data_IF_222402867525
#
_entry.id   IF_222402867525
#
_cell.length_a   1.000
_cell.length_b   1.000
_cell.length_c   1.000
_cell.angle_alpha   90.00
_cell.angle_beta   90.00
_cell.angle_gamma   90.00
#
_symmetry.space_group_name_H-M   'P 1'
#
loop_
_entity.id
_entity.type
_entity.pdbx_description
1 polymer ?
#
# COMPACT_ATOMS: atom_id res chain seq x y z
N UNK A 1 14.98 18.39 -20.00
CA UNK A 1 13.82 17.97 -19.98
C UNK A 1 13.78 17.36 -18.49
N UNK A 2 12.88 17.73 -17.43
CA UNK A 2 12.93 16.87 -16.26
C UNK A 2 12.19 15.95 -16.89
N UNK A 3 11.63 14.52 -16.96
CA UNK A 3 10.31 13.57 -17.59
C UNK A 3 10.14 13.62 -16.02
N UNK A 4 8.87 14.36 -15.89
CA UNK A 4 7.76 13.77 -14.69
C UNK A 4 7.39 12.57 -14.71
N UNK A 5 8.54 11.18 -14.53
CA UNK A 5 8.24 10.07 -13.97
C UNK A 5 7.03 10.24 -12.98
N UNK A 6 6.00 11.15 -12.74
CA UNK A 6 5.11 10.83 -11.52
C UNK A 6 4.58 9.42 -11.48
N UNK A 7 5.06 8.89 -10.49
CA UNK A 7 4.33 7.41 -10.47
C UNK A 7 2.62 7.30 -9.87
N UNK A 8 1.71 6.59 -10.16
CA UNK A 8 0.80 6.70 -10.44
C UNK A 8 0.40 7.15 -8.28
N UNK A 9 1.13 5.92 -7.12
CA UNK A 9 1.44 6.56 -6.24
C UNK A 9 1.37 7.90 -5.83
N UNK A 10 2.32 8.47 -6.77
CA UNK A 10 2.74 10.37 -6.43
C UNK A 10 1.52 10.83 -5.81
N UNK A 11 0.55 10.02 -6.50
CA UNK A 11 -1.02 10.65 -6.50
C UNK A 11 -1.96 10.65 -5.67
N UNK A 12 -1.90 9.10 -5.63
CA UNK A 12 -2.71 8.19 -4.28
C UNK A 12 -2.87 9.28 -2.74
N UNK A 13 -4.17 9.09 -2.40
CA UNK A 13 -4.15 9.57 -0.98
C UNK A 13 -3.44 8.34 -0.09
N UNK A 14 -3.08 8.92 1.11
CA UNK A 14 -2.16 8.33 1.45
C UNK A 14 -2.34 7.27 2.26
N UNK A 15 -3.52 7.01 2.50
CA UNK A 15 -4.85 5.76 3.10
C UNK A 15 -4.75 4.62 2.01
N UNK A 16 -5.09 5.21 0.60
CA UNK A 16 -4.88 4.24 -0.12
C UNK A 16 -3.40 3.73 -0.59
N UNK A 17 -2.24 4.56 -0.27
CA UNK A 17 -0.93 3.84 -0.48
C UNK A 17 -0.67 2.99 0.11
N UNK A 18 -0.89 3.30 1.82
CA UNK A 18 -0.53 2.80 2.92
C UNK A 18 -1.72 1.38 2.67
N UNK A 19 -2.48 1.64 2.16
CA UNK A 19 -3.61 -0.02 1.88
C UNK A 19 -3.14 -1.03 0.94
N UNK A 20 -2.67 -0.38 -0.12
CA UNK A 20 -1.84 -1.04 -1.71
C UNK A 20 -0.26 -1.89 -0.90
N UNK A 21 0.85 -0.94 -0.87
CA UNK A 21 1.71 -1.50 0.06
C UNK A 21 1.50 -2.53 1.14
N UNK A 22 0.82 -2.04 2.18
CA UNK A 22 0.58 -3.13 3.42
C UNK A 22 0.15 -4.90 2.55
N UNK A 23 -1.17 -4.52 1.89
CA UNK A 23 -1.64 -5.87 0.89
C UNK A 23 -0.72 -6.37 0.39
N UNK A 24 0.42 -5.73 -0.42
CA UNK A 24 0.77 -6.57 -1.87
C UNK A 24 1.85 -7.25 -1.07
N UNK A 25 2.41 -7.00 0.31
CA UNK A 25 3.44 -7.36 1.26
C UNK A 25 3.12 -8.74 1.70
N UNK A 26 1.55 -8.39 2.37
CA UNK A 26 1.03 -10.15 2.92
C UNK A 26 0.75 -10.87 1.83
N UNK A 27 0.59 -10.40 0.17
CA UNK A 27 0.67 -11.12 -0.60
C UNK A 27 1.52 -12.08 -1.35
N UNK A 28 3.23 -11.55 -0.93
CA UNK A 28 4.15 -11.99 -0.87
C UNK A 28 4.27 -12.84 -0.01
N UNK A 29 4.27 -12.53 1.40
CA UNK A 29 4.50 -13.12 2.54
C UNK A 29 3.59 -15.03 2.19
N UNK A 30 2.29 -14.65 1.61
CA UNK A 30 1.54 -15.91 1.15
C UNK A 30 1.92 -16.97 0.29
N UNK A 31 3.08 -16.66 -0.41
CA UNK A 31 3.39 -16.80 -1.77
C UNK A 31 2.53 -17.11 -2.63
N UNK A 32 2.01 -15.52 -2.85
CA UNK A 32 1.10 -14.98 -4.47
C UNK A 32 2.08 -13.92 -4.33
N UNK A 33 3.47 -14.76 -4.81
CA UNK A 33 4.34 -13.91 -5.49
C UNK A 33 4.07 -13.54 -7.21
N UNK A 34 4.84 -12.61 -7.97
CA UNK A 34 4.84 -12.26 -9.11
C UNK A 34 5.73 -10.61 -9.51
N UNK A 35 6.14 -11.46 -10.01
CA UNK A 35 7.64 -10.08 -10.98
C UNK A 35 6.83 -8.59 -10.99
N UNK A 36 6.12 -8.50 -11.10
CA UNK A 36 4.90 -7.39 -11.34
C UNK A 36 5.05 -6.71 -9.88
N UNK A 37 4.75 -7.86 -8.72
CA UNK A 37 4.43 -6.84 -7.51
C UNK A 37 5.56 -6.07 -6.93
N UNK A 38 6.91 -6.58 -6.94
CA UNK A 38 8.11 -6.13 -6.98
C UNK A 38 8.45 -4.83 -7.48
N UNK A 39 7.85 -4.97 -8.75
CA UNK A 39 7.98 -3.53 -9.50
C UNK A 39 6.93 -2.43 -8.68
N UNK A 40 5.70 -3.17 -8.47
CA UNK A 40 5.21 -1.94 -7.74
C UNK A 40 5.49 -1.67 -6.32
N UNK A 41 6.05 -2.46 -5.39
CA UNK A 41 6.71 -2.23 -4.30
C UNK A 41 7.39 -1.04 -4.61
N UNK A 42 8.30 -1.11 -5.08
CA UNK A 42 9.80 -0.53 -5.84
C UNK A 42 9.05 1.24 -6.11
N UNK A 43 8.11 1.28 -6.99
CA UNK A 43 7.31 2.54 -6.89
C UNK A 43 6.64 3.51 -6.40
N UNK A 44 6.05 2.42 -5.42
CA UNK A 44 5.44 3.13 -3.86
C UNK A 44 6.37 3.20 -2.74
N UNK A 45 7.89 3.02 -3.12
CA UNK A 45 8.65 2.91 -2.00
C UNK A 45 9.67 4.09 -2.33
N UNK A 46 9.29 4.60 -3.78
CA UNK A 46 9.96 5.92 -4.35
C UNK A 46 8.89 7.00 -4.30
N UNK A 47 7.80 6.73 -4.42
CA UNK A 47 6.37 7.32 -3.67
C UNK A 47 6.50 8.50 -2.53
N UNK A 48 6.59 7.03 -1.65
CA UNK A 48 7.21 7.25 0.28
C UNK A 48 8.14 8.33 0.06
N UNK A 49 9.39 7.87 -0.37
CA UNK A 49 10.39 8.94 -0.18
C UNK A 49 10.31 10.43 -0.48
N UNK A 50 9.53 10.34 -1.92
CA UNK A 50 9.46 11.83 -2.49
C UNK A 50 8.40 12.38 -2.01
N UNK A 51 7.61 11.71 -0.90
CA UNK A 51 6.70 12.33 0.06
C UNK A 51 6.90 12.67 1.74
N UNK A 52 8.23 12.33 1.41
CA UNK A 52 8.83 12.31 3.01
C UNK A 52 8.66 11.19 3.84
N UNK A 53 7.90 10.20 3.26
CA UNK A 53 7.21 9.45 4.02
C UNK A 53 7.79 8.27 4.88
N UNK A 54 7.60 7.74 5.86
CA UNK A 54 9.01 6.09 5.91
C UNK A 54 7.97 5.09 5.41
N UNK A 55 8.55 3.78 5.08
CA UNK A 55 7.90 2.54 4.94
C UNK A 55 7.35 2.03 5.91
N UNK A 56 7.77 1.75 7.53
CA UNK A 56 7.70 1.21 8.72
C UNK A 56 6.19 2.42 9.00
N UNK A 57 5.81 3.67 8.46
CA UNK A 57 4.96 4.21 8.56
C UNK A 57 3.84 3.72 7.46
N UNK A 58 4.01 3.49 6.71
CA UNK A 58 3.24 2.78 5.63
C UNK A 58 2.58 1.87 5.99
N UNK A 59 3.44 0.87 6.21
CA UNK A 59 3.01 -0.49 6.53
C UNK A 59 2.35 -0.74 8.07
N UNK A 60 2.58 0.24 9.23
CA UNK A 60 1.63 0.33 9.95
C UNK A 60 0.31 0.66 9.60
N UNK A 61 0.49 1.97 9.23
CA UNK A 61 -0.99 2.68 8.39
C UNK A 61 -2.17 1.84 7.88
N UNK A 62 -0.97 0.84 6.56
CA UNK A 62 -1.83 -0.13 6.00
C UNK A 62 -2.42 -1.55 6.92
N UNK A 63 -1.63 -1.71 7.72
CA UNK A 63 -2.07 -2.91 8.95
C UNK A 63 -3.71 -2.40 9.21
N UNK A 64 -2.98 -0.82 9.87
CA UNK A 64 -4.88 -0.29 10.96
C UNK A 64 -5.84 -0.17 9.59
N UNK A 65 -5.76 -0.25 8.46
CA UNK A 65 -7.07 -0.03 7.80
C UNK A 65 -7.26 -1.38 7.02
N UNK A 66 -6.70 -2.31 6.95
CA UNK A 66 -6.94 -3.40 6.68
C UNK A 66 -7.81 -4.34 7.61
N UNK A 67 -7.30 -4.02 8.97
CA UNK A 67 -7.95 -4.68 10.37
C UNK A 67 -9.51 -4.07 10.52
N UNK A 68 -9.43 -2.41 10.28
CA UNK A 68 -10.88 -1.83 10.06
C UNK A 68 -11.58 -2.06 9.22
N UNK A 69 -11.03 -2.57 7.81
CA UNK A 69 -12.08 -2.75 7.36
C UNK A 69 -12.65 -4.60 7.40
N UNK A 70 -11.65 -5.02 8.00
CA UNK A 70 -12.01 -6.24 8.48
C UNK A 70 -13.24 -6.65 9.58
N UNK A 71 -12.87 -5.92 10.44
CA UNK A 71 -14.72 -5.42 11.14
C UNK A 71 -15.37 -5.17 10.70
N UNK A 72 -15.15 -4.15 10.03
CA UNK A 72 -16.77 -3.51 9.41
C UNK A 72 -17.42 -4.45 8.52
N UNK A 73 -16.61 -5.40 7.71
CA UNK A 73 -17.01 -6.48 6.89
C UNK A 73 -17.89 -7.51 8.39
N UNK A 74 -17.42 -8.06 9.05
CA UNK A 74 -17.78 -8.72 10.16
C UNK A 74 -18.71 -8.16 10.70
N UNK A 75 -18.97 -6.77 11.09
CA UNK A 75 -20.32 -6.37 11.77
C UNK A 75 -21.83 -6.54 10.32
N UNK A 76 -20.95 -6.05 9.53
CA UNK A 76 -22.04 -6.16 8.46
C UNK A 76 -22.68 -7.51 7.38
N UNK A 77 -22.58 -8.51 8.36
CA UNK A 77 -22.91 -9.74 8.18
C UNK A 77 -23.97 -10.21 9.20
N UNK A 78 -24.16 -9.76 9.88
CA UNK A 78 -24.89 -9.79 11.19
C UNK A 78 -25.98 -9.00 11.28
N UNK A 79 -26.44 -8.10 10.25
CA UNK A 79 -27.61 -7.64 10.25
C UNK A 79 -28.60 -8.78 9.10
#
# INVERSE_FOLDING_TARGET
MVKENSSLYDKLPLDLLAGFYFEIHKNIEKGILSNAMYHEIRLMEQSALRRGISLEYLHDKGSRIIDDEKLLRGTTKLQ
#
